data_IF_351390153328
#
_entry.id   IF_351390153328
#
_cell.length_a   1.000
_cell.length_b   1.000
_cell.length_c   1.000
_cell.angle_alpha   90.00
_cell.angle_beta   90.00
_cell.angle_gamma   90.00
#
_symmetry.space_group_name_H-M   'P 1'
#
loop_
_entity.id
_entity.type
_entity.pdbx_description
1 polymer ?
#
# COMPACT_ATOMS: atom_id res chain seq x y z
N UNK A 1 4.11 -34.08 26.63
CA UNK A 1 4.24 -33.69 25.30
C UNK A 1 3.06 -32.72 25.22
N UNK A 2 3.47 -31.47 24.92
CA UNK A 2 2.87 -30.15 25.18
C UNK A 2 2.17 -29.75 23.33
N UNK A 3 0.85 -29.95 23.23
CA UNK A 3 0.75 -29.78 22.00
C UNK A 3 0.53 -28.38 21.59
N UNK A 4 1.03 -28.04 20.82
CA UNK A 4 0.99 -26.63 20.27
C UNK A 4 -0.59 -26.81 19.45
N UNK A 5 -1.07 -26.72 19.45
CA UNK A 5 -2.39 -26.38 19.05
C UNK A 5 -2.42 -24.97 18.21
N UNK A 6 -1.42 -25.16 17.42
CA UNK A 6 -1.60 -23.72 16.22
C UNK A 6 -3.00 -23.03 15.81
N UNK A 7 -3.37 -22.08 16.59
CA UNK A 7 -4.29 -21.42 15.84
C UNK A 7 -4.52 -21.48 14.79
N UNK A 8 -5.62 -22.19 14.33
CA UNK A 8 -5.68 -22.40 12.93
C UNK A 8 -6.58 -21.65 11.96
N UNK A 9 -7.30 -20.65 12.92
CA UNK A 9 -8.01 -19.61 12.32
C UNK A 9 -7.63 -18.50 12.65
N UNK A 10 -7.77 -17.00 11.91
CA UNK A 10 -7.78 -15.92 12.23
C UNK A 10 -8.93 -15.19 11.63
N UNK A 11 -9.43 -14.36 12.34
CA UNK A 11 -10.99 -13.66 11.74
C UNK A 11 -10.21 -12.05 11.59
N UNK A 12 -10.39 -11.99 9.92
CA UNK A 12 -10.54 -10.43 9.97
C UNK A 12 -11.84 -9.54 9.83
N UNK A 13 -11.94 -9.29 10.70
CA UNK A 13 -13.88 -8.30 11.30
C UNK A 13 -13.99 -7.16 9.88
N UNK A 14 -13.07 -6.69 9.48
CA UNK A 14 -13.46 -4.81 8.63
C UNK A 14 -13.07 -4.86 7.73
N UNK A 15 -12.01 -5.69 6.76
CA UNK A 15 -12.14 -5.27 5.60
C UNK A 15 -12.28 -6.49 4.51
N UNK A 16 -13.24 -7.22 4.71
CA UNK A 16 -13.81 -8.05 3.54
C UNK A 16 -15.37 -8.37 3.86
N UNK A 17 -16.07 -8.07 2.47
CA UNK A 17 -17.71 -8.70 2.55
C UNK A 17 -17.85 -9.87 3.07
N UNK A 18 -17.03 -10.88 3.11
CA UNK A 18 -16.78 -12.71 3.91
C UNK A 18 -16.06 -12.71 5.04
N UNK A 19 -16.01 -13.49 5.91
CA UNK A 19 -15.03 -13.94 6.55
C UNK A 19 -14.06 -14.94 5.27
N UNK A 20 -13.15 -14.09 5.52
CA UNK A 20 -11.79 -14.86 5.20
C UNK A 20 -11.14 -16.04 6.09
N UNK A 21 -10.76 -17.27 5.81
CA UNK A 21 -10.83 -18.99 6.07
C UNK A 21 -9.38 -18.74 5.22
N UNK A 22 -8.19 -18.65 5.87
CA UNK A 22 -7.34 -18.89 5.01
C UNK A 22 -7.08 -21.21 5.34
N UNK A 23 -6.99 -21.66 4.03
CA UNK A 23 -6.64 -23.17 4.18
C UNK A 23 -5.35 -23.06 3.14
N UNK A 24 -4.27 -24.31 3.57
CA UNK A 24 -3.56 -24.97 3.15
C UNK A 24 -3.93 -26.10 2.14
N UNK A 25 -4.69 -25.91 1.32
CA UNK A 25 -5.03 -26.76 -0.08
C UNK A 25 -4.41 -26.05 -1.49
N UNK A 26 -4.19 -26.86 -1.83
CA UNK A 26 -2.99 -26.68 -3.15
C UNK A 26 -3.97 -26.47 -4.39
N UNK A 27 -5.23 -26.49 -4.91
CA UNK A 27 -5.52 -26.08 -6.05
C UNK A 27 -5.36 -24.39 -6.51
N UNK A 28 -5.98 -23.43 -5.66
CA UNK A 28 -5.54 -22.02 -6.05
C UNK A 28 -4.60 -21.25 -4.73
N UNK A 29 -3.64 -21.80 -4.51
CA UNK A 29 -2.88 -20.87 -3.75
C UNK A 29 -2.27 -20.09 -4.09
N UNK A 30 -1.50 -18.87 -3.06
CA UNK A 30 -1.41 -17.29 -3.36
C UNK A 30 0.06 -17.34 -2.66
N UNK A 31 1.12 -16.96 -2.74
CA UNK A 31 2.57 -16.55 -2.38
C UNK A 31 2.53 -15.11 -1.24
N UNK A 32 0.98 -14.43 -1.92
CA UNK A 32 0.86 -13.10 -1.23
C UNK A 32 -0.16 -13.03 -0.47
N UNK A 33 -0.04 -14.38 0.63
CA UNK A 33 -1.85 -14.58 1.18
C UNK A 33 -1.59 -13.47 2.38
N UNK A 34 -0.04 -13.18 3.19
CA UNK A 34 0.15 -12.55 4.28
C UNK A 34 0.00 -11.10 3.70
N UNK A 35 -0.44 -10.47 2.75
CA UNK A 35 -0.66 -9.71 2.46
C UNK A 35 -2.12 -8.42 2.31
N UNK A 36 -2.84 -9.68 3.22
CA UNK A 36 -3.99 -9.38 3.61
C UNK A 36 -3.80 -8.34 4.91
N UNK A 37 -2.75 -8.47 5.29
CA UNK A 37 -2.73 -7.47 6.88
C UNK A 37 -2.08 -6.59 6.43
N UNK A 38 -1.61 -6.24 5.12
CA UNK A 38 -1.42 -5.10 4.47
C UNK A 38 -2.49 -4.16 4.43
N UNK A 39 -3.43 -5.06 3.93
CA UNK A 39 -4.48 -4.27 3.60
C UNK A 39 -5.55 -3.86 4.50
N UNK A 40 -5.41 -4.77 5.76
CA UNK A 40 -5.98 -4.32 7.17
C UNK A 40 -5.53 -3.00 7.96
N UNK A 41 -4.28 -2.75 7.42
CA UNK A 41 -3.35 -1.91 8.23
C UNK A 41 -3.81 -0.66 7.07
N UNK A 42 -3.80 -0.73 6.36
CA UNK A 42 -4.19 0.36 5.10
C UNK A 42 -5.24 0.99 5.15
N UNK A 43 -6.59 0.01 5.01
CA UNK A 43 -7.74 0.57 5.79
C UNK A 43 -8.10 0.84 7.09
N UNK A 44 -6.82 0.59 8.21
CA UNK A 44 -7.12 1.46 9.64
C UNK A 44 -6.52 2.71 9.38
N UNK A 45 -5.36 2.95 8.32
CA UNK A 45 -4.77 4.09 8.68
C UNK A 45 -5.17 5.11 7.12
N UNK A 46 -5.64 4.46 6.13
CA UNK A 46 -5.85 4.95 5.03
C UNK A 46 -5.09 5.88 4.16
N UNK A 47 -4.30 5.51 4.19
CA UNK A 47 -2.50 5.38 3.06
C UNK A 47 -3.08 5.56 1.92
N UNK A 48 -3.44 4.28 1.19
CA UNK A 48 -3.67 4.48 -0.25
C UNK A 48 -4.50 5.17 -0.57
N UNK A 49 -5.62 6.00 0.29
CA UNK A 49 -7.35 6.73 -0.13
C UNK A 49 -6.34 8.17 -0.22
N UNK A 50 -5.68 8.46 1.41
CA UNK A 50 -4.98 9.55 1.01
C UNK A 50 -4.47 10.05 -0.19
N UNK A 51 -3.69 8.76 -0.39
CA UNK A 51 -2.43 9.31 -1.54
C UNK A 51 -3.35 9.16 -3.28
N UNK A 52 -4.32 8.07 -3.68
CA UNK A 52 -5.14 8.63 -4.15
C UNK A 52 -6.00 9.89 -4.51
N UNK A 53 -6.57 10.33 -3.13
CA UNK A 53 -7.11 11.34 -3.54
C UNK A 53 -5.87 13.04 -3.60
N UNK A 54 -5.19 12.28 -3.58
CA UNK A 54 -4.36 13.86 -3.51
C UNK A 54 -3.41 13.66 -4.98
N UNK A 55 -3.51 12.85 -5.90
CA UNK A 55 -3.31 12.39 -7.29
C UNK A 55 -4.99 12.94 -8.20
N UNK A 56 -4.85 13.92 -8.88
CA UNK A 56 -6.05 14.33 -9.84
C UNK A 56 -6.01 13.13 -11.05
N UNK A 57 -7.31 12.78 -11.25
CA UNK A 57 -7.46 12.04 -12.49
C UNK A 57 -8.55 12.90 -13.23
N UNK A 58 -7.51 12.90 -14.60
CA UNK A 58 -8.21 14.00 -16.16
C UNK A 58 -8.92 12.93 -16.82
N UNK A 59 -9.16 11.71 -16.25
CA UNK A 59 -9.38 10.62 -17.56
C UNK A 59 -11.02 11.24 -17.46
N UNK A 60 -11.65 10.88 -18.64
CA UNK A 60 -13.44 10.73 -18.14
C UNK A 60 -13.84 9.48 -17.45
N UNK A 61 -14.41 9.73 -16.62
CA UNK A 61 -14.94 9.22 -15.48
C UNK A 61 -16.04 8.30 -15.66
N UNK A 62 -16.70 8.37 -17.61
CA UNK A 62 -17.73 6.91 -17.99
C UNK A 62 -16.55 6.01 -18.71
N UNK A 63 -15.35 5.75 -18.76
CA UNK A 63 -14.48 5.26 -19.32
C UNK A 63 -13.42 4.92 -18.66
N UNK A 64 -13.67 5.24 -16.96
CA UNK A 64 -12.59 4.16 -15.62
C UNK A 64 -13.31 3.38 -15.99
N UNK A 65 -12.17 1.91 -16.25
CA UNK A 65 -12.31 0.41 -16.38
C UNK A 65 -11.72 0.14 -13.76
N UNK A 66 -10.52 0.62 -14.26
CA UNK A 66 -10.03 0.42 -12.96
C UNK A 66 -10.05 1.79 -12.36
N UNK A 67 -10.63 1.68 -11.01
CA UNK A 67 -10.85 3.28 -10.35
C UNK A 67 -9.12 3.64 -9.79
N UNK A 68 -9.05 4.50 -9.49
CA UNK A 68 -7.62 5.57 -9.10
C UNK A 68 -7.50 4.66 -7.81
N UNK A 69 -7.85 4.67 -7.07
CA UNK A 69 -7.90 4.07 -5.48
C UNK A 69 -7.19 2.99 -5.95
N UNK A 70 -7.67 2.06 -6.33
CA UNK A 70 -7.59 0.62 -7.17
C UNK A 70 -6.40 0.19 -8.20
N UNK A 71 -5.67 1.25 -9.06
CA UNK A 71 -4.54 1.37 -9.25
C UNK A 71 -3.55 1.55 -8.34
N UNK A 72 -3.61 2.51 -7.23
CA UNK A 72 -2.86 3.20 -6.24
C UNK A 72 -2.78 1.64 -5.21
N UNK A 73 -3.24 1.01 -5.36
CA UNK A 73 -3.81 -0.32 -4.02
C UNK A 73 -2.94 -1.16 -4.59
N UNK A 74 -3.16 -1.36 -6.10
CA UNK A 74 -2.46 -2.87 -7.03
C UNK A 74 -1.12 -2.46 -6.40
N UNK A 75 -0.22 -1.40 -6.90
CA UNK A 75 1.14 -0.69 -6.82
C UNK A 75 1.71 -0.91 -5.54
N UNK A 76 1.19 -0.19 -4.59
CA UNK A 76 1.17 0.17 -3.27
C UNK A 76 1.72 -1.65 -2.74
N UNK A 77 0.90 -2.38 -2.71
CA UNK A 77 0.50 -3.96 -2.04
C UNK A 77 1.39 -4.41 -3.12
N UNK A 78 1.56 -4.70 -4.25
CA UNK A 78 2.48 -5.28 -5.45
C UNK A 78 3.98 -4.81 -4.86
N UNK A 79 4.49 -3.46 -4.38
CA UNK A 79 5.57 -2.83 -4.09
C UNK A 79 5.54 -3.98 -2.73
N UNK A 80 4.75 -3.74 -1.54
CA UNK A 80 5.13 -4.16 -0.46
C UNK A 80 5.52 -5.72 -0.45
N UNK A 81 5.05 -6.62 -1.53
CA UNK A 81 4.81 -7.91 -1.67
C UNK A 81 6.37 -7.92 -2.97
N UNK A 82 7.00 -7.18 -2.64
CA UNK A 82 8.37 -7.18 -3.65
C UNK A 82 8.33 -7.04 -4.94
N UNK A 83 7.20 -6.82 -5.75
CA UNK A 83 6.66 -6.59 -7.09
C UNK A 83 7.67 -5.44 -7.40
N UNK A 84 8.77 -4.67 -7.63
CA UNK A 84 8.79 -3.19 -7.54
C UNK A 84 9.20 -2.62 -9.09
N UNK A 85 9.46 -3.70 -9.85
CA UNK A 85 9.74 -3.37 -11.33
C UNK A 85 8.27 -3.58 -12.30
N UNK A 86 7.06 -4.18 -11.47
CA UNK A 86 6.05 -4.19 -12.36
C UNK A 86 5.83 -5.13 -13.62
N UNK A 87 6.66 -6.08 -13.67
CA UNK A 87 7.21 -7.67 -14.70
C UNK A 87 5.76 -8.31 -13.88
N UNK A 88 5.51 -8.28 -13.22
CA UNK A 88 4.86 -9.94 -12.11
C UNK A 88 3.70 -9.29 -12.53
N UNK A 89 2.83 -7.97 -13.14
CA UNK A 89 1.76 -7.59 -13.16
C UNK A 89 0.85 -8.49 -13.98
N UNK A 90 1.41 -8.44 -15.10
CA UNK A 90 0.66 -9.83 -15.93
C UNK A 90 -0.01 -11.37 -15.16
N UNK A 91 1.02 -11.94 -14.41
CA UNK A 91 0.14 -12.57 -13.62
C UNK A 91 -0.06 -12.57 -12.33
N UNK A 92 0.53 -11.43 -11.66
CA UNK A 92 -0.85 -11.17 -10.03
C UNK A 92 -1.92 -10.18 -10.49
N UNK A 93 -2.29 -9.83 -11.52
CA UNK A 93 -3.93 -9.33 -11.87
C UNK A 93 -5.05 -10.79 -11.66
N UNK A 94 -4.69 -11.74 -11.98
CA UNK A 94 -5.29 -13.16 -11.37
C UNK A 94 -4.96 -13.01 -10.19
N UNK A 95 -3.49 -13.51 -9.58
CA UNK A 95 -3.89 -13.55 -7.86
C UNK A 95 -5.04 -13.61 -7.21
N UNK A 96 -5.52 -14.75 -6.83
CA UNK A 96 -6.87 -14.72 -5.49
C UNK A 96 -6.74 -13.51 -4.65
N UNK A 97 -5.45 -13.34 -3.60
CA UNK A 97 -4.82 -12.49 -2.94
C UNK A 97 -5.16 -11.22 -3.15
N UNK A 98 -4.73 -11.07 -4.40
CA UNK A 98 -4.07 -9.70 -4.77
C UNK A 98 -5.69 -8.78 -5.49
N UNK A 99 -6.61 -9.83 -5.81
CA UNK A 99 -7.57 -9.65 -6.56
C UNK A 99 -8.42 -9.16 -4.91
N UNK A 100 -8.54 -10.05 -3.73
CA UNK A 100 -9.11 -10.00 -2.80
C UNK A 100 -8.41 -8.26 -1.82
N UNK A 101 -7.77 -8.29 -2.10
CA UNK A 101 -6.89 -6.99 -1.07
C UNK A 101 -7.49 -5.73 -1.85
N UNK A 102 -8.39 -5.52 -3.40
CA UNK A 102 -8.70 -4.87 -4.18
C UNK A 102 -10.06 -4.62 -3.53
N UNK A 103 -10.30 -5.90 -3.03
CA UNK A 103 -12.64 -6.03 -2.76
C UNK A 103 -13.16 -6.48 -3.89
N UNK A 104 -12.02 -6.98 -4.57
CA UNK A 104 -12.50 -7.96 -6.20
C UNK A 104 -12.55 -9.27 -5.74
N UNK A 105 -14.07 -9.80 -5.57
CA UNK A 105 -13.91 -11.59 -5.94
C UNK A 105 -12.73 -11.99 -6.56
N UNK A 106 -12.32 -12.86 -5.61
CA UNK A 106 -10.72 -13.64 -6.24
C UNK A 106 -10.84 -14.96 -6.75
N UNK A 107 -11.94 -15.15 -7.89
CA UNK A 107 -12.44 -16.31 -8.53
C UNK A 107 -12.81 -15.59 -9.68
N UNK A 108 -13.81 -14.46 -9.92
CA UNK A 108 -14.73 -13.90 -10.48
C UNK A 108 -14.72 -12.80 -11.01
N UNK A 109 -15.23 -12.62 -12.22
CA UNK A 109 -15.02 -10.97 -12.95
C UNK A 109 -14.16 -10.71 -13.61
N UNK A 110 -13.36 -9.52 -13.46
CA UNK A 110 -12.87 -8.93 -14.51
C UNK A 110 -11.43 -9.00 -13.63
N UNK A 111 -10.16 -9.18 -14.41
CA UNK A 111 -8.93 -9.07 -13.65
C UNK A 111 -8.40 -7.76 -13.27
N UNK A 112 -7.25 -7.51 -12.63
CA UNK A 112 -6.78 -5.88 -12.32
C UNK A 112 -6.24 -5.70 -13.30
N UNK A 113 -5.89 -4.43 -12.71
CA UNK A 113 -4.74 -3.31 -14.15
C UNK A 113 -3.85 -4.07 -14.78
N UNK A 114 -3.97 -4.47 -15.95
CA UNK A 114 -2.47 -4.74 -16.50
C UNK A 114 -1.15 -3.93 -16.26
N UNK A 115 -0.20 -4.21 -16.93
CA UNK A 115 1.19 -3.71 -16.89
C UNK A 115 1.35 -2.89 -17.39
N UNK A 116 0.62 -2.80 -18.60
CA UNK A 116 0.40 -1.32 -19.51
C UNK A 116 -0.53 -0.12 -19.01
N UNK A 117 -1.62 -0.89 -18.10
CA UNK A 117 -2.43 0.09 -17.47
C UNK A 117 -1.81 0.34 -15.85
N UNK A 118 -0.96 0.17 -15.36
CA UNK A 118 -0.11 0.61 -14.43
C UNK A 118 0.91 1.41 -14.78
N UNK A 119 1.67 1.20 -15.85
CA UNK A 119 2.74 1.94 -16.45
C UNK A 119 2.05 3.32 -16.81
N UNK A 120 0.72 3.43 -17.63
CA UNK A 120 0.38 4.62 -17.89
C UNK A 120 -0.46 5.54 -16.82
N UNK A 121 -0.36 4.45 -15.96
CA UNK A 121 -1.31 4.92 -14.35
C UNK A 121 -0.33 5.93 -13.79
N UNK A 122 1.05 5.29 -13.78
CA UNK A 122 2.60 5.89 -12.80
C UNK A 122 2.85 7.47 -13.44
N UNK A 123 2.82 6.95 -15.11
CA UNK A 123 3.67 7.90 -16.00
C UNK A 123 3.02 9.32 -16.16
N UNK A 124 1.62 9.66 -15.23
CA UNK A 124 0.39 10.43 -15.92
C UNK A 124 0.77 11.52 -14.88
N UNK A 125 0.91 11.54 -13.53
CA UNK A 125 1.17 12.87 -12.86
C UNK A 125 2.58 13.68 -13.13
N UNK A 126 2.25 14.80 -12.91
CA UNK A 126 2.54 16.00 -12.79
C UNK A 126 3.68 15.83 -11.19
N UNK A 127 4.91 16.15 -11.14
CA UNK A 127 5.81 16.09 -10.14
C UNK A 127 5.45 17.30 -9.11
N UNK A 128 4.35 18.17 -9.02
CA UNK A 128 3.62 18.95 -7.82
C UNK A 128 2.66 17.83 -7.46
N UNK A 129 1.63 16.71 -8.52
CA UNK A 129 0.88 16.30 -7.52
C UNK A 129 1.51 15.43 -6.93
N UNK A 130 2.83 14.37 -7.25
CA UNK A 130 3.51 13.44 -6.65
C UNK A 130 4.04 14.22 -5.39
N UNK A 131 4.36 15.67 -5.18
CA UNK A 131 4.98 16.36 -3.71
C UNK A 131 3.75 16.28 -2.72
N UNK A 132 2.21 16.42 -3.35
CA UNK A 132 1.19 16.35 -2.82
C UNK A 132 0.91 15.02 -2.39
N UNK A 133 0.91 14.19 -3.37
CA UNK A 133 1.03 12.79 -2.88
C UNK A 133 1.79 12.40 -1.59
N UNK A 134 3.56 12.29 -1.52
CA UNK A 134 4.06 12.18 -0.58
C UNK A 134 3.55 13.36 0.59
N UNK A 135 3.36 14.37 0.67
CA UNK A 135 2.52 15.34 1.79
C UNK A 135 1.72 14.48 2.57
N UNK A 136 0.50 13.87 1.47
CA UNK A 136 -0.80 13.21 2.18
C UNK A 136 0.06 11.96 2.78
N UNK A 137 1.07 10.83 2.31
CA UNK A 137 1.21 10.08 3.07
C UNK A 137 1.52 10.40 4.12
N UNK A 138 2.65 11.28 4.32
CA UNK A 138 3.51 11.39 5.92
C UNK A 138 2.45 12.16 6.68
N UNK A 139 1.42 13.16 6.16
CA UNK A 139 0.27 13.33 7.47
C UNK A 139 -0.39 12.33 7.77
N UNK A 140 -0.65 11.37 7.05
CA UNK A 140 -1.23 10.15 7.49
C UNK A 140 -0.37 9.49 8.31
N UNK A 141 0.34 9.15 8.50
CA UNK A 141 1.22 8.84 9.36
C UNK A 141 1.69 9.33 10.24
N UNK A 142 2.02 10.98 10.58
CA UNK A 142 1.86 11.72 11.64
C UNK A 142 0.74 11.65 12.32
N UNK A 143 -0.42 11.74 11.83
CA UNK A 143 -1.99 11.20 12.24
C UNK A 143 -1.81 10.50 13.33
N UNK A 144 -1.49 9.20 12.55
CA UNK A 144 -1.92 8.12 13.31
C UNK A 144 -0.71 7.84 13.99
N UNK A 145 0.26 8.45 14.60
CA UNK A 145 1.30 7.89 15.32
C UNK A 145 0.73 9.42 16.22
N UNK A 146 0.24 10.44 16.03
CA UNK A 146 -0.40 11.60 17.16
C UNK A 146 -1.41 10.57 17.98
N UNK A 147 -2.39 9.65 17.42
CA UNK A 147 -3.63 9.08 18.15
C UNK A 147 -2.98 7.97 18.89
N UNK A 148 -2.03 7.18 18.50
CA UNK A 148 -1.24 6.34 19.19
C UNK A 148 -0.82 6.64 20.72
N UNK A 149 0.18 7.95 20.23
CA UNK A 149 1.21 8.25 21.29
C UNK A 149 0.40 8.98 22.01
N UNK A 150 -0.62 9.48 21.91
CA UNK A 150 -1.59 11.35 22.80
C UNK A 150 -0.36 11.70 22.85
N UNK A 151 -0.80 13.07 24.02
CA UNK A 151 -0.55 14.32 23.92
C UNK A 151 0.93 14.49 24.71
N UNK A 152 1.69 13.26 25.24
CA UNK A 152 2.67 13.06 25.70
C UNK A 152 4.23 13.33 25.28
N UNK A 153 4.03 13.04 23.51
CA UNK A 153 4.65 12.50 22.75
C UNK A 153 5.07 14.40 22.36
N UNK A 154 6.11 14.76 22.83
CA UNK A 154 6.69 16.36 22.10
C UNK A 154 7.38 16.68 20.81
N UNK A 155 8.11 15.27 20.07
CA UNK A 155 8.85 15.25 19.34
C UNK A 155 8.40 14.28 18.75
N UNK A 156 8.36 14.02 17.44
CA UNK A 156 8.24 12.26 16.39
C UNK A 156 9.99 12.84 15.18
N UNK A 157 10.71 11.65 15.39
CA UNK A 157 11.43 11.86 14.43
C UNK A 157 11.60 10.43 14.33
N UNK A 158 10.80 11.34 12.08
CA UNK A 158 11.12 10.32 11.07
C UNK A 158 12.31 10.06 10.44
N UNK A 159 12.51 9.03 10.13
CA UNK A 159 13.93 8.26 9.41
C UNK A 159 13.21 8.34 8.04
N UNK A 160 13.69 9.09 7.00
CA UNK A 160 13.62 9.24 5.54
C UNK A 160 15.22 8.39 4.95
N UNK A 161 14.95 7.44 4.52
CA UNK A 161 15.92 6.95 4.09
C UNK A 161 15.82 7.15 2.84
N UNK A 162 17.50 7.71 2.72
CA UNK A 162 17.60 8.71 1.14
C UNK A 162 17.19 8.18 0.18
N UNK A 163 17.04 8.39 -1.11
CA UNK A 163 16.83 7.88 -2.80
C UNK A 163 18.94 7.55 -2.67
N UNK A 164 19.23 6.27 -3.39
CA UNK A 164 20.32 6.62 -3.67
C UNK A 164 21.27 7.84 -4.37
N UNK A 165 22.14 8.36 -3.87
CA UNK A 165 22.25 9.30 -4.74
C UNK A 165 23.57 8.77 -5.43
N UNK A 166 23.39 8.60 -6.55
CA UNK A 166 24.97 8.25 -7.48
C UNK A 166 26.14 8.97 -7.20
N UNK A 167 27.19 9.21 -6.21
CA UNK A 167 28.10 9.81 -6.41
C UNK A 167 28.82 9.32 -7.47
N UNK A 168 29.83 10.41 -8.27
CA UNK A 168 30.73 9.64 -9.26
C UNK A 168 31.67 8.85 -8.72
N UNK A 169 31.91 8.29 -9.44
CA UNK A 169 32.87 6.60 -9.00
C UNK A 169 31.88 5.90 -7.15
N UNK A 170 31.97 4.95 -8.24
CA UNK A 170 31.73 3.52 -7.49
C UNK A 170 31.33 3.21 -5.71
N UNK A 171 30.90 4.55 -4.90
CA UNK A 171 30.43 4.30 -3.41
C UNK A 171 29.36 4.98 -3.44
N UNK A 172 28.72 4.03 -2.32
CA UNK A 172 27.28 4.22 -2.30
C UNK A 172 27.19 5.47 -0.78
N UNK A 173 27.21 6.59 -0.94
CA UNK A 173 26.82 7.46 0.60
C UNK A 173 24.93 7.43 0.84
N UNK A 174 24.84 6.87 1.68
CA UNK A 174 23.60 6.88 2.34
C UNK A 174 23.37 8.53 3.09
N UNK A 175 22.49 8.86 2.46
CA UNK A 175 22.41 10.38 3.30
C UNK A 175 21.07 10.43 4.16
N UNK A 176 21.33 10.13 5.35
CA UNK A 176 20.40 10.09 6.37
C UNK A 176 19.69 11.65 6.38
N UNK A 177 18.46 11.69 5.97
CA UNK A 177 17.70 13.13 6.76
C UNK A 177 17.06 12.89 7.33
N UNK A 178 17.29 12.90 8.71
CA UNK A 178 16.40 13.03 9.80
C UNK A 178 15.37 14.42 10.09
N UNK A 179 14.00 14.63 9.22
CA UNK A 179 13.23 15.91 9.64
C UNK A 179 12.66 15.52 11.16
N UNK A 180 12.96 16.64 11.59
CA UNK A 180 12.11 17.04 13.22
C UNK A 180 11.30 17.36 12.76
N UNK A 181 9.62 16.93 13.28
CA UNK A 181 9.07 17.58 12.49
C UNK A 181 8.04 18.03 14.48
N UNK A 182 8.13 19.11 15.02
CA UNK A 182 7.56 19.64 16.02
C UNK A 182 6.50 19.16 15.58
N UNK A 183 5.86 18.64 17.13
CA UNK A 183 4.21 18.34 17.47
C UNK A 183 4.20 19.97 18.08
N UNK A 184 3.29 20.62 17.31
CA UNK A 184 2.25 21.88 17.95
C UNK A 184 1.47 21.27 19.24
N UNK A 185 1.56 21.63 20.30
CA UNK A 185 0.67 21.18 21.18
C UNK A 185 -0.69 21.38 21.34
N UNK A 186 -0.83 22.30 20.61
CA UNK A 186 -2.11 22.65 20.25
C UNK A 186 -3.03 23.61 21.09
N UNK A 187 -3.69 24.87 20.96
CA UNK A 187 -4.71 25.28 21.98
C UNK A 187 -5.81 24.05 21.68
#
# INVERSE_FOLDING_TARGET
MREFSTTTEVLFDRSFTKPLVARFDQPRSSSDAGAVLLRLLDDRLGITLALAAALPDARDATRVQHPQLDLVRQRVYAIACGYEDGNDAARLRFDPTQRLLLGRDPFAGPPLGSQPTLSRFENRHALRSLIRGAEAIADTVIAAHRQRVGKRVKRITIDLDGTVDPAYGNQWVFRRIRPVVPIDPGR
#
